data_IF_525975547171
#
_entry.id   IF_525975547171
#
_cell.length_a   1.000
_cell.length_b   1.000
_cell.length_c   1.000
_cell.angle_alpha   90.00
_cell.angle_beta   90.00
_cell.angle_gamma   90.00
#
_symmetry.space_group_name_H-M   'P 1'
#
loop_
_entity.id
_entity.type
_entity.pdbx_description
1 polymer ?
#
# COMPACT_ATOMS: atom_id res chain seq x y z
N UNK A 1 38.88 -23.12 -3.11
CA UNK A 1 39.29 -21.65 -2.65
C UNK A 1 39.57 -21.17 -2.08
N UNK A 2 40.83 -20.18 -1.63
CA UNK A 2 40.74 -19.10 -0.01
C UNK A 2 40.06 -18.10 -0.37
N UNK A 3 39.34 -17.84 0.53
CA UNK A 3 38.43 -16.79 0.48
C UNK A 3 39.50 -15.18 0.44
N UNK A 4 39.45 -14.82 -0.54
CA UNK A 4 40.13 -12.81 -0.31
C UNK A 4 39.42 -12.55 0.60
N UNK A 5 40.26 -11.55 1.23
CA UNK A 5 39.56 -10.87 2.71
C UNK A 5 40.04 -9.18 2.60
N UNK A 6 39.44 -8.52 3.18
CA UNK A 6 40.06 -7.51 3.36
C UNK A 6 41.34 -6.63 3.92
N UNK A 7 42.27 -7.77 4.44
CA UNK A 7 43.54 -7.63 4.89
C UNK A 7 44.40 -7.84 3.59
N UNK A 8 43.97 -8.65 2.43
CA UNK A 8 44.62 -9.34 1.41
C UNK A 8 44.43 -7.80 0.72
N UNK A 9 43.75 -7.04 -0.09
CA UNK A 9 43.16 -5.92 -0.28
C UNK A 9 44.16 -5.12 0.18
N UNK A 10 44.18 -4.78 1.63
CA UNK A 10 44.44 -3.55 2.35
C UNK A 10 46.11 -3.71 1.79
N UNK A 11 46.85 -4.89 2.23
CA UNK A 11 48.01 -4.99 1.25
C UNK A 11 48.69 -4.69 0.36
N UNK A 12 48.14 -4.87 0.14
CA UNK A 12 48.35 -4.67 -2.16
C UNK A 12 47.99 -2.81 -2.23
N UNK A 13 46.76 -2.46 -1.45
CA UNK A 13 46.97 -0.81 -1.79
C UNK A 13 47.63 -0.44 -0.58
N UNK A 14 48.79 -0.71 0.27
CA UNK A 14 49.46 -0.18 1.11
C UNK A 14 48.84 0.86 2.20
N UNK A 15 47.12 0.62 2.49
CA UNK A 15 46.59 0.88 3.61
C UNK A 15 45.89 0.04 4.72
N UNK A 16 45.15 0.38 5.56
CA UNK A 16 44.76 -0.04 6.47
C UNK A 16 43.07 -0.93 6.33
N UNK A 17 42.89 -1.83 7.16
CA UNK A 17 41.68 -2.73 6.94
C UNK A 17 40.75 -1.72 6.82
N UNK A 18 40.43 -1.00 7.68
CA UNK A 18 39.60 -0.10 7.69
C UNK A 18 39.60 1.09 6.68
N UNK A 19 40.81 1.40 6.27
CA UNK A 19 40.66 2.10 5.14
C UNK A 19 39.84 1.37 3.72
N UNK A 20 40.32 0.02 3.67
CA UNK A 20 39.96 -0.59 2.70
C UNK A 20 38.08 -0.47 2.72
N UNK A 21 38.20 -0.71 3.96
CA UNK A 21 36.44 -1.18 4.79
C UNK A 21 35.96 0.22 4.76
N UNK A 22 35.83 1.36 4.73
CA UNK A 22 35.34 3.07 4.39
C UNK A 22 35.39 2.40 3.21
N UNK A 23 36.16 2.39 2.13
CA UNK A 23 36.29 3.00 0.75
C UNK A 23 35.33 1.71 0.12
N UNK A 24 35.15 0.37 0.67
CA UNK A 24 34.59 -0.33 -0.42
C UNK A 24 32.77 -0.22 0.21
N UNK A 25 32.73 0.21 1.01
CA UNK A 25 31.45 0.96 1.75
C UNK A 25 30.72 1.56 1.69
N UNK A 26 31.62 2.63 0.91
CA UNK A 26 31.26 4.36 0.29
C UNK A 26 31.24 5.17 1.39
N UNK A 27 31.86 4.92 2.58
CA UNK A 27 31.44 5.22 3.73
C UNK A 27 32.36 6.79 3.53
N UNK A 28 31.68 7.96 4.24
CA UNK A 28 32.36 9.32 4.71
C UNK A 28 34.22 9.12 4.95
N UNK A 29 35.33 9.61 4.38
CA UNK A 29 36.60 9.28 4.45
C UNK A 29 37.37 10.25 4.02
N UNK A 30 38.31 10.46 4.74
CA UNK A 30 39.58 11.57 4.00
C UNK A 30 40.31 11.04 2.87
N UNK A 31 39.88 9.87 2.61
CA UNK A 31 40.34 9.06 1.43
C UNK A 31 40.65 9.60 0.33
N UNK A 32 42.09 9.64 -0.46
CA UNK A 32 41.82 10.35 -1.53
C UNK A 32 41.38 9.70 -3.21
N UNK A 33 40.42 10.16 -3.64
CA UNK A 33 40.10 9.81 -4.92
C UNK A 33 40.58 8.51 -5.45
N UNK A 34 42.17 9.07 -5.90
CA UNK A 34 43.04 8.35 -6.33
C UNK A 34 42.93 6.69 -5.93
N UNK A 35 43.17 6.79 -4.46
CA UNK A 35 43.37 6.12 -3.40
C UNK A 35 42.40 5.23 -3.73
N UNK A 36 41.07 5.77 -3.37
CA UNK A 36 39.82 5.07 -3.62
C UNK A 36 39.48 4.11 -4.66
N UNK A 37 40.37 4.93 -6.12
CA UNK A 37 40.23 4.32 -7.23
C UNK A 37 40.78 2.62 -7.30
N UNK A 38 41.96 2.74 -6.76
CA UNK A 38 43.15 1.73 -6.78
C UNK A 38 42.50 0.67 -5.88
N UNK A 39 41.74 1.15 -4.62
CA UNK A 39 41.17 0.13 -3.45
C UNK A 39 40.59 -0.71 -4.22
N UNK A 40 39.13 -0.17 -5.24
CA UNK A 40 38.06 -0.56 -6.14
C UNK A 40 38.61 -1.40 -6.98
N UNK A 41 39.77 -0.97 -7.91
CA UNK A 41 40.14 -2.23 -8.71
C UNK A 41 41.38 -3.28 -8.23
N UNK A 42 41.76 -2.85 -7.27
CA UNK A 42 42.37 -4.65 -6.53
C UNK A 42 41.31 -5.12 -5.57
N UNK A 43 40.27 -4.42 -5.01
CA UNK A 43 38.94 -5.84 -4.92
C UNK A 43 38.53 -6.41 -6.42
N UNK A 44 37.88 -5.59 -7.48
CA UNK A 44 37.87 -5.90 -8.68
C UNK A 44 38.76 -7.19 -8.98
N UNK A 45 40.01 -6.74 -9.42
CA UNK A 45 40.87 -7.92 -10.04
C UNK A 45 41.22 -9.03 -9.02
N UNK A 46 40.88 -9.42 -7.62
CA UNK A 46 41.14 -10.41 -6.97
C UNK A 46 39.55 -10.83 -6.67
N UNK A 47 38.49 -10.41 -7.47
CA UNK A 47 37.13 -10.71 -7.51
C UNK A 47 36.35 -11.18 -6.30
N UNK A 48 36.81 -9.86 -4.66
CA UNK A 48 36.85 -9.57 -3.82
C UNK A 48 35.25 -9.73 -3.81
N UNK A 49 34.46 -10.68 -2.58
CA UNK A 49 32.97 -10.05 -2.82
C UNK A 49 33.10 -9.78 -0.78
N UNK A 50 32.19 -8.56 -0.48
CA UNK A 50 32.12 -8.40 0.45
C UNK A 50 31.19 -9.40 1.60
N UNK A 51 31.54 -9.69 2.87
CA UNK A 51 31.15 -10.11 3.82
C UNK A 51 29.96 -10.14 4.26
N UNK A 52 28.69 -10.40 4.19
CA UNK A 52 27.50 -9.21 4.45
C UNK A 52 27.13 -10.08 5.71
N UNK A 53 27.63 -11.12 6.67
CA UNK A 53 27.50 -11.19 7.62
C UNK A 53 28.70 -10.97 8.46
N UNK A 54 29.73 -10.80 7.95
CA UNK A 54 30.64 -9.63 8.88
C UNK A 54 30.51 -7.85 8.72
N UNK A 55 29.69 -7.41 7.63
CA UNK A 55 29.10 -6.03 7.49
C UNK A 55 28.07 -5.98 8.54
N UNK A 56 27.25 -6.65 8.41
CA UNK A 56 25.51 -6.70 9.48
C UNK A 56 25.74 -7.16 11.26
N UNK A 57 27.29 -7.87 11.45
CA UNK A 57 27.81 -7.51 12.80
C UNK A 57 28.12 -6.21 13.34
N UNK A 58 28.62 -5.65 11.99
CA UNK A 58 28.81 -4.09 12.03
C UNK A 58 28.49 -3.03 12.12
N UNK A 59 27.11 -3.38 11.64
CA UNK A 59 26.18 -2.04 10.74
C UNK A 59 24.81 -2.27 12.18
N UNK A 60 24.75 -3.81 12.58
CA UNK A 60 23.34 -4.04 13.33
C UNK A 60 22.06 -4.17 12.63
N UNK A 61 22.33 -4.33 11.05
CA UNK A 61 21.74 -4.57 9.37
C UNK A 61 22.28 -5.64 9.07
N UNK A 62 21.52 -6.49 8.54
CA UNK A 62 21.02 -7.45 7.71
C UNK A 62 20.95 -7.30 6.21
N UNK A 63 20.22 -5.89 6.06
CA UNK A 63 19.57 -5.65 4.93
C UNK A 63 18.48 -6.52 4.43
N UNK A 64 17.35 -7.51 5.59
CA UNK A 64 16.79 -8.36 5.70
C UNK A 64 15.44 -8.26 5.99
N UNK A 65 14.37 -8.56 5.26
CA UNK A 65 13.17 -8.01 6.27
C UNK A 65 12.51 -9.86 5.69
N UNK A 66 11.95 -10.42 6.87
CA UNK A 66 10.76 -11.20 6.75
C UNK A 66 9.43 -10.78 6.33
N UNK A 67 8.87 -11.91 5.41
CA UNK A 67 7.58 -11.90 4.67
C UNK A 67 6.95 -13.41 5.37
N UNK A 68 5.90 -13.38 6.20
CA UNK A 68 5.04 -14.24 6.19
C UNK A 68 3.77 -14.30 5.93
N UNK A 69 3.39 -15.30 4.71
CA UNK A 69 1.97 -15.54 4.04
C UNK A 69 1.68 -16.76 5.09
N UNK A 70 0.20 -16.71 4.34
CA UNK A 70 -0.89 -18.01 5.04
C UNK A 70 -0.43 -19.23 4.08
N UNK A 71 -0.69 -18.47 2.26
CA UNK A 71 -0.99 -19.69 1.75
C UNK A 71 0.49 -18.99 0.38
N UNK A 72 1.13 -19.59 -0.52
CA UNK A 72 2.13 -19.30 -1.85
C UNK A 72 1.32 -19.50 -3.04
N UNK A 73 0.60 -20.85 -2.23
CA UNK A 73 -0.50 -21.35 -3.89
C UNK A 73 -1.37 -20.43 -4.15
N UNK A 74 -1.93 -19.55 -3.22
CA UNK A 74 -3.14 -18.58 -3.43
C UNK A 74 -2.58 -17.04 -4.10
N UNK A 75 -3.09 -16.94 -5.64
CA UNK A 75 -2.68 -16.25 -6.48
C UNK A 75 -2.98 -14.81 -5.57
N UNK A 76 -3.50 -14.78 -4.74
CA UNK A 76 -3.38 -13.00 -3.99
C UNK A 76 -2.49 -12.95 -3.35
N UNK A 77 -1.69 -13.81 -1.97
CA UNK A 77 -0.66 -13.69 -1.57
C UNK A 77 0.65 -13.97 -2.31
N UNK A 78 1.05 -14.65 -3.39
CA UNK A 78 1.76 -14.58 -4.27
C UNK A 78 2.38 -13.65 -5.03
N UNK A 79 1.03 -12.64 -5.36
CA UNK A 79 1.02 -11.39 -6.16
C UNK A 79 1.21 -10.24 -5.09
N UNK A 80 0.94 -10.88 -4.03
CA UNK A 80 1.15 -9.32 -2.85
C UNK A 80 2.96 -9.70 -2.57
N UNK A 81 3.52 -10.48 -2.44
CA UNK A 81 4.95 -11.10 -2.30
C UNK A 81 5.50 -10.24 -3.37
N UNK A 82 5.25 -10.80 -4.51
CA UNK A 82 6.17 -10.09 -5.83
C UNK A 82 6.20 -8.87 -6.06
N UNK A 83 5.01 -7.88 -5.40
CA UNK A 83 4.99 -6.27 -5.64
C UNK A 83 6.15 -5.86 -3.90
N UNK A 84 5.98 -6.77 -3.04
CA UNK A 84 6.57 -5.94 -1.84
C UNK A 84 8.52 -6.28 -1.92
N UNK A 85 8.33 -7.85 -2.58
CA UNK A 85 9.79 -8.29 -3.00
C UNK A 85 10.44 -6.90 -3.98
N UNK A 86 9.82 -6.40 -4.98
CA UNK A 86 9.75 -5.52 -6.03
C UNK A 86 10.39 -4.55 -5.51
N UNK A 87 9.50 -3.93 -4.41
CA UNK A 87 10.03 -2.75 -3.65
C UNK A 87 10.94 -2.80 -2.72
N UNK A 88 10.82 -3.98 -1.95
CA UNK A 88 12.45 -3.82 -1.13
C UNK A 88 13.57 -3.95 -1.58
N UNK A 89 13.70 -4.43 -2.72
CA UNK A 89 15.02 -5.06 -3.93
C UNK A 89 15.30 -3.60 -3.94
N UNK A 90 14.44 -2.72 -4.78
CA UNK A 90 14.94 -1.43 -5.05
C UNK A 90 15.49 -0.48 -3.89
N UNK A 91 15.16 -0.50 -2.51
CA UNK A 91 15.67 -0.24 -1.40
C UNK A 91 17.11 -1.47 -1.12
N UNK A 92 17.61 -1.79 -1.70
CA UNK A 92 18.97 -2.62 -1.33
C UNK A 92 18.29 -4.13 -0.37
N UNK A 93 17.28 -4.62 0.01
CA UNK A 93 16.99 -5.55 1.06
C UNK A 93 16.71 -6.59 0.28
N UNK A 94 17.15 -7.89 0.79
CA UNK A 94 16.16 -9.29 0.45
C UNK A 94 15.14 -9.88 0.94
N UNK A 95 14.50 -9.77 0.46
CA UNK A 95 13.23 -10.92 1.14
C UNK A 95 13.47 -12.37 1.78
N UNK A 96 12.84 -12.70 3.00
CA UNK A 96 12.79 -13.79 2.96
C UNK A 96 11.86 -14.41 3.54
N UNK A 97 11.02 -14.80 2.45
CA UNK A 97 9.19 -14.79 2.40
C UNK A 97 9.38 -16.67 2.70
N UNK A 98 8.48 -16.61 3.61
CA UNK A 98 7.98 -18.06 4.78
C UNK A 98 6.51 -18.28 4.27
N UNK A 99 6.24 -19.16 4.31
CA UNK A 99 4.78 -20.00 4.07
C UNK A 99 4.07 -20.11 5.63
N UNK A 100 2.99 -19.91 6.10
CA UNK A 100 2.70 -20.36 7.46
C UNK A 100 1.98 -21.47 7.43
N UNK A 101 0.85 -22.01 5.83
CA UNK A 101 0.13 -23.05 5.49
C UNK A 101 -0.92 -22.62 6.34
N UNK A 102 -1.33 -21.26 6.50
CA UNK A 102 -3.10 -20.52 7.31
C UNK A 102 -2.65 -21.36 8.68
N UNK A 103 -1.43 -21.62 9.06
CA UNK A 103 -1.91 -22.17 10.76
C UNK A 103 -0.78 -21.47 11.67
N UNK A 104 -1.08 -20.77 12.85
CA UNK A 104 -0.41 -19.97 13.90
C UNK A 104 0.15 -20.58 14.58
N UNK A 105 0.81 -21.71 14.99
CA UNK A 105 1.93 -22.50 15.42
C UNK A 105 2.72 -22.20 14.56
N UNK A 106 2.50 -22.23 12.88
CA UNK A 106 3.67 -22.16 12.02
C UNK A 106 4.30 -20.57 12.10
N UNK A 107 2.77 -19.64 12.07
CA UNK A 107 3.40 -18.33 12.19
C UNK A 107 4.20 -17.79 13.40
N UNK A 108 3.94 -18.43 14.63
CA UNK A 108 4.65 -18.98 16.10
C UNK A 108 6.27 -19.12 15.77
N UNK A 109 6.25 -20.09 15.05
CA UNK A 109 7.64 -20.72 14.71
C UNK A 109 8.23 -20.04 13.76
N UNK A 110 7.57 -19.12 12.83
CA UNK A 110 8.51 -18.46 11.44
C UNK A 110 8.84 -17.29 12.19
N UNK A 111 7.98 -16.64 12.90
CA UNK A 111 8.52 -15.32 13.88
C UNK A 111 9.48 -15.86 14.42
N UNK A 112 10.16 -16.30 15.39
CA UNK A 112 10.97 -16.98 15.79
C UNK A 112 12.02 -17.21 14.98
N UNK A 113 12.08 -18.03 14.12
CA UNK A 113 13.13 -18.45 13.05
C UNK A 113 13.59 -17.32 12.28
N UNK A 114 13.28 -16.67 11.66
CA UNK A 114 13.23 -14.91 11.31
C UNK A 114 13.76 -14.11 12.14
N UNK A 115 13.56 -14.07 13.51
CA UNK A 115 14.20 -13.33 14.49
C UNK A 115 15.85 -14.08 14.80
N UNK A 116 15.53 -15.42 14.63
CA UNK A 116 16.90 -15.97 15.32
C UNK A 116 18.30 -15.78 13.51
N UNK A 117 17.60 -15.39 12.39
CA UNK A 117 17.99 -14.95 11.54
C UNK A 117 18.32 -13.34 11.67
N UNK A 118 17.67 -12.64 12.11
CA UNK A 118 18.06 -11.29 12.64
C UNK A 118 17.92 -10.02 11.61
N UNK A 119 16.67 -10.73 11.10
CA UNK A 119 16.03 -9.93 9.99
C UNK A 119 15.56 -8.86 10.57
N UNK A 120 15.98 -7.31 9.97
CA UNK A 120 15.83 -6.09 10.01
C UNK A 120 14.52 -5.84 10.34
N UNK A 121 13.27 -6.33 9.37
CA UNK A 121 11.71 -6.07 10.27
C UNK A 121 10.94 -7.38 9.59
N UNK A 122 9.33 -7.37 9.81
CA UNK A 122 9.02 -8.25 9.80
C UNK A 122 7.71 -7.77 8.98
N UNK A 123 7.35 -8.33 7.93
CA UNK A 123 5.89 -8.04 7.28
C UNK A 123 5.04 -9.27 7.76
N UNK A 124 3.90 -9.72 8.55
CA UNK A 124 3.17 -10.78 8.88
C UNK A 124 1.78 -10.78 7.96
N UNK A 125 1.32 -11.30 7.38
CA UNK A 125 0.02 -11.67 7.01
C UNK A 125 -0.97 -13.01 7.85
N UNK A 126 -1.11 -12.82 9.22
CA UNK A 126 -1.57 -13.65 9.92
C UNK A 126 -2.34 -15.03 9.34
N UNK A 127 -2.65 -16.21 10.04
CA UNK A 127 -3.04 -17.42 10.03
C UNK A 127 -4.56 -17.31 10.40
N UNK A 128 -5.34 -17.75 9.45
CA UNK A 128 -6.83 -17.42 9.51
C UNK A 128 -7.25 -18.29 11.22
N UNK A 129 -6.63 -19.29 11.49
CA UNK A 129 -7.01 -19.92 12.77
C UNK A 129 -6.40 -19.04 14.11
N UNK A 130 -5.82 -18.06 13.79
CA UNK A 130 -5.33 -17.26 14.96
C UNK A 130 -6.01 -16.60 15.44
N UNK A 131 -7.52 -16.29 14.93
CA UNK A 131 -8.81 -15.63 15.36
C UNK A 131 -9.47 -16.51 16.35
N UNK A 132 -9.36 -17.89 16.13
CA UNK A 132 -10.18 -18.82 16.85
C UNK A 132 -9.46 -19.14 18.43
N UNK A 133 -8.56 -18.90 18.68
CA UNK A 133 -7.37 -19.60 19.70
C UNK A 133 -7.36 -18.03 20.29
N UNK A 134 -7.91 -17.24 20.31
CA UNK A 134 -7.05 -15.83 21.13
C UNK A 134 -5.79 -16.09 21.15
N UNK A 135 -4.72 -16.40 20.40
CA UNK A 135 -4.18 -17.07 20.14
C UNK A 135 -3.06 -15.76 20.52
N UNK A 136 -1.84 -15.59 21.50
CA UNK A 136 -1.95 -14.20 21.71
C UNK A 136 -0.23 -14.72 20.96
N UNK A 137 -0.08 -13.97 19.99
CA UNK A 137 1.00 -14.06 18.87
C UNK A 137 1.79 -12.48 19.50
N UNK A 138 0.80 -11.93 20.06
CA UNK A 138 1.53 -10.36 20.21
C UNK A 138 3.00 -10.65 21.39
N UNK A 139 3.20 -11.70 22.01
CA UNK A 139 3.84 -12.40 22.90
C UNK A 139 5.43 -12.51 21.81
N UNK A 140 5.03 -13.21 20.82
CA UNK A 140 6.25 -13.68 19.51
C UNK A 140 6.30 -12.52 19.07
N UNK A 141 5.53 -11.48 18.73
CA UNK A 141 5.97 -10.23 17.94
C UNK A 141 6.75 -9.51 19.12
N UNK A 142 6.20 -9.25 20.12
CA UNK A 142 6.89 -8.36 21.08
C UNK A 142 8.41 -9.10 21.29
N UNK A 143 8.78 -10.04 21.37
CA UNK A 143 9.56 -10.94 21.46
C UNK A 143 10.84 -10.69 19.96
N UNK A 144 10.42 -10.39 19.36
CA UNK A 144 11.23 -9.68 18.21
C UNK A 144 11.81 -8.70 18.21
N UNK A 145 11.50 -7.44 18.63
CA UNK A 145 12.55 -6.31 19.34
C UNK A 145 12.95 -5.54 18.37
N UNK A 146 12.00 -5.81 17.36
CA UNK A 146 12.30 -4.73 15.96
C UNK A 146 10.60 -4.32 15.45
N UNK A 147 10.86 -3.48 13.97
CA UNK A 147 9.88 -3.55 13.77
C UNK A 147 9.05 -4.44 13.03
N UNK A 148 7.99 -4.29 13.13
CA UNK A 148 7.05 -5.54 12.31
C UNK A 148 5.75 -4.94 11.92
N UNK A 149 5.04 -4.91 10.86
CA UNK A 149 3.83 -4.78 10.08
C UNK A 149 2.83 -6.04 9.95
N UNK A 150 1.77 -5.53 10.38
CA UNK A 150 0.35 -6.56 10.35
C UNK A 150 -0.19 -6.30 8.51
N UNK A 151 -0.48 -7.79 7.77
CA UNK A 151 -1.03 -6.45 6.32
C UNK A 151 -2.47 -7.72 6.14
N UNK A 152 -3.25 -7.27 5.24
CA UNK A 152 -4.42 -7.82 4.30
C UNK A 152 -5.29 -7.99 5.94
N UNK A 153 -4.54 -9.17 6.91
CA UNK A 153 -5.63 -10.03 8.10
C UNK A 153 -4.81 -8.93 9.41
N UNK A 154 -5.41 -8.69 10.36
CA UNK A 154 -5.09 -7.80 11.27
C UNK A 154 -5.56 -8.16 12.61
N UNK A 155 -5.31 -7.84 13.76
CA UNK A 155 -5.55 -8.11 15.04
C UNK A 155 -6.32 -6.43 15.94
N UNK A 156 -7.51 -6.19 15.81
CA UNK A 156 -7.88 -5.21 16.32
C UNK A 156 -7.34 -4.63 17.89
N UNK A 157 -6.81 -5.60 18.55
CA UNK A 157 -6.01 -5.78 19.90
C UNK A 157 -4.61 -5.13 20.25
N UNK A 158 -3.84 -5.35 18.66
CA UNK A 158 -2.22 -5.33 18.88
C UNK A 158 -1.89 -4.25 18.16
N UNK A 159 -1.31 -3.20 19.30
CA UNK A 159 -0.54 -2.07 18.96
C UNK A 159 0.48 -2.01 17.72
N UNK A 160 0.07 -2.15 16.86
CA UNK A 160 1.65 -1.81 15.65
C UNK A 160 1.01 -1.43 14.65
N UNK A 161 1.77 -1.00 13.67
CA UNK A 161 1.34 -0.39 12.51
C UNK A 161 0.34 -1.51 11.59
N UNK A 162 -0.74 -1.07 11.02
CA UNK A 162 -1.72 -2.21 10.20
C UNK A 162 -2.02 -1.67 8.96
N UNK A 163 -2.01 -3.01 7.98
CA UNK A 163 -2.34 -2.25 6.76
C UNK A 163 -3.42 -2.99 6.04
N UNK A 164 -4.59 -2.34 5.99
CA UNK A 164 -5.39 -3.49 5.47
C UNK A 164 -6.80 -2.45 4.67
N UNK A 165 -7.47 -3.10 3.84
CA UNK A 165 -8.73 -2.83 3.02
C UNK A 165 -9.70 -1.94 3.81
N UNK A 166 -10.65 -1.37 3.62
CA UNK A 166 -11.92 -1.10 3.75
C UNK A 166 -12.95 -2.22 3.44
N UNK A 167 -12.63 -3.16 4.06
CA UNK A 167 -13.58 -4.76 3.77
C UNK A 167 -14.80 -4.30 4.02
N UNK A 168 -15.34 -3.58 4.72
CA UNK A 168 -17.04 -3.19 5.07
C UNK A 168 -17.45 -2.43 3.65
N UNK A 169 -16.79 -1.08 2.99
CA UNK A 169 -17.20 -0.73 1.42
C UNK A 169 -16.73 -1.50 0.62
N UNK A 170 -15.99 -2.54 0.64
CA UNK A 170 -15.84 -3.30 -0.37
C UNK A 170 -17.08 -4.70 -0.21
N UNK A 171 -17.30 -5.12 0.63
CA UNK A 171 -18.88 -5.69 1.11
C UNK A 171 -19.83 -5.27 0.48
N UNK A 172 -20.20 -3.83 1.01
CA UNK A 172 -21.18 -2.62 0.79
C UNK A 172 -21.40 -2.78 -0.97
N UNK A 173 -19.96 -2.50 -1.83
CA UNK A 173 -20.03 -2.27 -3.23
C UNK A 173 -20.58 -3.28 -4.20
N UNK A 174 -19.79 -4.54 -3.58
CA UNK A 174 -20.11 -6.27 -4.03
C UNK A 174 -21.64 -6.21 -4.31
N UNK A 175 -22.73 -5.90 -3.15
CA UNK A 175 -23.59 -6.46 -2.66
C UNK A 175 -24.65 -5.71 -3.06
N UNK A 176 -24.14 -3.67 -3.58
CA UNK A 176 -24.88 -2.80 -3.81
C UNK A 176 -24.97 -3.16 -5.32
N UNK A 177 -23.94 -3.22 -6.42
CA UNK A 177 -23.81 -4.28 -7.61
C UNK A 177 -24.93 -5.16 -8.07
N UNK A 178 -25.12 -6.00 -6.99
CA UNK A 178 -26.05 -7.45 -7.11
C UNK A 178 -27.66 -6.77 -7.45
N UNK A 179 -28.03 -5.83 -6.44
CA UNK A 179 -28.76 -5.43 -5.95
C UNK A 179 -29.20 -4.06 -7.42
N UNK A 180 -28.49 -3.43 -7.77
CA UNK A 180 -28.67 -2.27 -8.99
C UNK A 180 -28.99 -3.54 -10.49
N UNK A 181 -27.96 -4.86 -10.39
CA UNK A 181 -28.53 -5.68 -11.66
C UNK A 181 -29.55 -6.16 -11.02
N UNK A 182 -30.30 -6.34 -10.50
CA UNK A 182 -31.95 -6.69 -10.20
C UNK A 182 -32.04 -7.60 -9.20
N UNK A 183 -30.58 -8.05 -8.28
CA UNK A 183 -30.84 -9.36 -7.61
C UNK A 183 -31.99 -9.03 -6.08
N UNK A 184 -32.40 -9.80 -6.00
CA UNK A 184 -33.33 -9.66 -4.81
C UNK A 184 -32.85 -10.87 -3.62
N UNK A 185 -32.73 -11.93 -4.12
CA UNK A 185 -32.04 -13.10 -2.77
C UNK A 185 -30.84 -13.42 -3.38
N UNK A 186 -29.89 -12.37 -2.75
CA UNK A 186 -28.39 -12.94 -2.76
C UNK A 186 -27.62 -13.79 -1.41
N UNK A 187 -27.47 -14.53 -1.87
CA UNK A 187 -26.32 -15.52 -1.17
C UNK A 187 -25.01 -14.87 -0.80
N UNK A 188 -24.35 -14.83 0.59
CA UNK A 188 -22.68 -14.47 0.88
C UNK A 188 -21.99 -15.39 0.86
N UNK A 189 -21.22 -15.83 0.59
CA UNK A 189 -20.02 -16.85 0.69
C UNK A 189 -18.80 -15.94 1.56
N UNK A 190 -19.00 -15.80 2.47
CA UNK A 190 -17.97 -15.16 3.37
C UNK A 190 -16.58 -16.15 3.93
N UNK A 191 -15.95 -15.85 4.10
CA UNK A 191 -14.61 -16.48 4.70
C UNK A 191 -14.82 -16.30 6.63
N UNK A 192 -14.27 -16.68 7.06
CA UNK A 192 -14.64 -16.80 8.66
C UNK A 192 -15.06 -15.39 9.30
N UNK A 193 -15.82 -15.16 10.24
CA UNK A 193 -15.99 -14.47 10.56
C UNK A 193 -15.69 -13.50 11.95
N UNK A 194 -14.82 -14.94 12.15
CA UNK A 194 -13.49 -14.56 13.23
C UNK A 194 -12.70 -13.35 13.08
N UNK A 195 -12.41 -13.63 11.43
CA UNK A 195 -11.27 -12.62 11.12
C UNK A 195 -11.98 -10.81 10.82
N UNK A 196 -11.15 -10.05 10.92
CA UNK A 196 -11.64 -8.77 10.75
C UNK A 196 -12.35 -8.48 9.13
N UNK A 197 -11.44 -8.83 8.33
CA UNK A 197 -11.89 -8.74 6.77
C UNK A 197 -12.98 -9.59 6.91
N UNK A 198 -13.00 -10.78 6.85
CA UNK A 198 -14.09 -11.66 6.50
C UNK A 198 -15.52 -11.31 7.09
N UNK A 199 -15.25 -10.32 8.38
CA UNK A 199 -16.85 -10.01 8.97
C UNK A 199 -17.03 -8.84 8.92
N UNK A 200 -16.01 -7.59 8.04
CA UNK A 200 -16.30 -6.75 7.83
C UNK A 200 -17.10 -6.54 6.40
N UNK A 201 -16.78 -7.43 5.38
CA UNK A 201 -17.19 -7.49 4.12
C UNK A 201 -18.47 -8.07 4.41
N UNK A 202 -18.58 -9.07 5.17
CA UNK A 202 -20.36 -9.00 6.03
C UNK A 202 -20.96 -8.17 6.52
N UNK A 203 -20.50 -7.60 7.16
CA UNK A 203 -21.30 -6.46 7.63
C UNK A 203 -21.86 -5.16 6.83
N UNK A 204 -20.62 -5.12 5.70
CA UNK A 204 -20.99 -3.98 4.62
C UNK A 204 -21.89 -4.53 3.18
N UNK A 205 -22.09 -5.98 3.29
CA UNK A 205 -23.49 -6.79 2.82
C UNK A 205 -24.08 -6.77 3.22
N UNK A 206 -24.52 -6.61 4.65
CA UNK A 206 -25.68 -7.00 5.32
C UNK A 206 -26.29 -5.08 5.58
N UNK A 207 -25.37 -4.43 5.69
CA UNK A 207 -26.12 -2.60 5.20
C UNK A 207 -26.14 -2.37 3.60
N UNK A 208 -25.78 -2.74 2.90
CA UNK A 208 -25.96 -2.95 1.65
C UNK A 208 -27.95 -3.26 1.62
N UNK A 209 -27.88 -4.26 1.83
CA UNK A 209 -29.53 -5.15 1.48
C UNK A 209 -30.29 -4.01 2.86
N UNK A 210 -29.96 -3.69 4.14
CA UNK A 210 -30.72 -2.92 4.63
C UNK A 210 -31.23 -1.69 4.47
N UNK A 211 -30.15 -0.89 3.83
CA UNK A 211 -30.67 0.17 3.16
C UNK A 211 -30.94 0.39 2.13
N UNK A 212 -31.38 -0.94 1.22
CA UNK A 212 -32.65 -1.24 0.26
C UNK A 212 -33.52 -1.97 0.62
N UNK A 213 -34.04 -2.09 1.70
CA UNK A 213 -35.25 -2.53 2.14
C UNK A 213 -35.03 -3.80 2.24
N UNK A 214 -33.82 -4.78 1.25
CA UNK A 214 -34.13 -6.66 1.52
C UNK A 214 -34.33 -7.13 2.92
N UNK A 215 -34.91 -8.31 2.81
CA UNK A 215 -34.85 -9.03 3.69
C UNK A 215 -33.42 -9.95 4.19
N UNK A 216 -32.51 -9.79 5.20
CA UNK A 216 -31.61 -10.54 5.80
C UNK A 216 -31.73 -11.98 6.09
N UNK A 217 -31.54 -13.19 5.27
CA UNK A 217 -31.52 -14.30 5.64
C UNK A 217 -30.41 -15.02 5.98
N UNK A 218 -30.23 -15.77 7.65
CA UNK A 218 -29.32 -16.24 7.72
C UNK A 218 -28.97 -17.89 7.15
N UNK A 219 -30.14 -17.74 5.93
CA UNK A 219 -30.18 -19.25 5.29
C UNK A 219 -29.18 -19.03 4.12
N UNK A 220 -28.72 -17.66 3.71
CA UNK A 220 -28.53 -17.31 2.57
C UNK A 220 -26.80 -16.76 2.97
N UNK A 221 -26.60 -17.26 4.18
CA UNK A 221 -25.10 -17.11 4.77
C UNK A 221 -24.32 -18.67 4.29
N UNK A 222 -22.98 -18.35 4.05
CA UNK A 222 -22.38 -19.87 3.69
C UNK A 222 -20.93 -19.71 4.03
N UNK A 223 -20.37 -19.93 5.13
CA UNK A 223 -18.99 -19.09 5.88
C UNK A 223 -17.92 -20.33 5.30
N UNK A 224 -17.17 -19.84 4.71
CA UNK A 224 -15.81 -20.63 4.07
C UNK A 224 -14.69 -20.26 4.91
N UNK A 225 -13.54 -21.19 4.31
CA UNK A 225 -11.96 -20.77 4.43
C UNK A 225 -11.19 -20.05 3.27
N UNK A 226 -12.03 -19.01 2.40
CA UNK A 226 -11.10 -18.13 1.32
C UNK A 226 -10.48 -19.58 -0.22
N UNK A 227 -10.83 -21.19 -0.03
CA UNK A 227 -10.59 -21.73 -0.66
C UNK A 227 -11.36 -22.14 -1.75
N UNK A 228 -10.75 -22.77 -3.12
CA UNK A 228 -11.60 -22.95 -4.65
C UNK A 228 -13.04 -24.39 -4.40
N UNK A 229 -12.26 -24.93 -3.23
CA UNK A 229 -13.02 -26.36 -3.01
C UNK A 229 -14.65 -25.90 -2.24
N UNK A 230 -14.18 -25.26 -1.38
CA UNK A 230 -15.38 -24.46 -0.29
C UNK A 230 -16.32 -23.74 -1.19
N UNK A 231 -15.62 -23.16 -1.64
CA UNK A 231 -16.76 -22.39 -3.16
C UNK A 231 -17.23 -23.29 -3.59
N UNK A 232 -16.45 -24.63 -4.35
CA UNK A 232 -17.54 -25.15 -5.09
C UNK A 232 -18.51 -25.94 -4.29
N UNK A 233 -18.24 -26.26 -2.81
CA UNK A 233 -18.87 -26.95 -2.32
C UNK A 233 -20.43 -26.00 -1.72
N UNK A 234 -20.40 -25.10 -1.59
CA UNK A 234 -21.47 -24.10 -1.29
C UNK A 234 -22.24 -23.71 -2.92
N UNK A 235 -21.70 -24.00 -3.65
CA UNK A 235 -21.80 -23.59 -5.06
C UNK A 235 -23.30 -24.35 -5.42
N UNK A 236 -22.72 -25.69 -5.07
CA UNK A 236 -23.52 -26.92 -5.42
C UNK A 236 -24.91 -26.59 -4.63
N UNK A 237 -24.76 -26.21 -3.37
CA UNK A 237 -26.13 -25.74 -2.60
C UNK A 237 -26.64 -24.85 -3.22
N UNK A 238 -25.85 -23.89 -3.56
CA UNK A 238 -26.87 -22.58 -4.16
C UNK A 238 -27.37 -23.32 -5.39
N UNK A 239 -26.74 -23.36 -6.19
CA UNK A 239 -27.42 -24.21 -7.63
C UNK A 239 -28.56 -24.48 -7.65
N UNK A 240 -28.98 -25.51 -6.95
CA UNK A 240 -30.07 -26.25 -6.14
C UNK A 240 -31.01 -25.36 -5.83
N UNK A 241 -30.90 -24.21 -5.09
CA UNK A 241 -32.15 -23.39 -4.94
C UNK A 241 -32.19 -22.48 -5.76
N UNK A 242 -33.59 -22.34 -5.85
CA UNK A 242 -34.21 -21.76 -6.81
C UNK A 242 -34.49 -20.20 -6.85
N UNK A 243 -34.66 -20.16 -5.25
CA UNK A 243 -34.62 -18.71 -4.65
C UNK A 243 -33.59 -17.77 -4.63
N UNK A 244 -32.37 -17.84 -4.83
CA UNK A 244 -30.97 -17.72 -5.12
C UNK A 244 -30.85 -16.44 -6.21
N UNK A 245 -30.56 -15.55 -6.28
CA UNK A 245 -30.56 -14.86 -7.74
C UNK A 245 -29.56 -14.36 -8.10
N UNK A 246 -28.52 -13.65 -6.72
CA UNK A 246 -26.93 -13.57 -6.81
C UNK A 246 -26.76 -13.78 -5.38
N UNK A 247 -24.90 -14.34 -5.81
CA UNK A 247 -24.05 -14.91 -4.93
C UNK A 247 -22.97 -13.39 -5.02
N UNK A 248 -22.67 -13.15 -3.99
CA UNK A 248 -21.39 -12.46 -3.16
C UNK A 248 -20.64 -13.14 -2.85
N UNK A 249 -19.53 -13.45 -3.69
CA UNK A 249 -18.62 -14.26 -2.78
C UNK A 249 -17.24 -13.96 -2.34
N UNK A 250 -16.84 -13.58 -1.11
CA UNK A 250 -15.66 -12.80 -0.82
C UNK A 250 -14.54 -13.09 -0.73
N UNK A 251 -14.12 -13.73 -1.61
CA UNK A 251 -12.94 -14.22 -2.67
C UNK A 251 -13.07 -14.47 -3.99
N UNK A 252 -12.61 -14.03 -4.76
CA UNK A 252 -12.45 -14.84 -5.80
C UNK A 252 -11.71 -16.31 -6.47
N UNK A 253 -11.75 -16.54 -5.35
CA UNK A 253 -11.16 -18.73 -5.37
C UNK A 253 -12.18 -19.23 -4.79
N UNK A 254 -13.25 -19.15 -3.96
CA UNK A 254 -14.23 -19.18 -4.04
C UNK A 254 -15.88 -18.56 -4.81
N UNK A 255 -15.32 -17.64 -5.77
CA UNK A 255 -15.99 -17.76 -6.50
C UNK A 255 -15.70 -18.17 -8.28
N UNK A 256 -14.80 -18.82 -8.31
CA UNK A 256 -14.19 -19.95 -9.09
C UNK A 256 -14.76 -21.17 -8.96
N UNK A 257 -14.85 -21.78 -7.79
CA UNK A 257 -15.46 -22.88 -7.15
C UNK A 257 -16.88 -23.06 -7.15
N UNK A 258 -17.60 -21.92 -7.34
CA UNK A 258 -18.77 -21.68 -7.64
C UNK A 258 -19.31 -21.32 -8.98
N UNK A 259 -18.85 -20.79 -9.94
CA UNK A 259 -18.50 -21.28 -11.59
C UNK A 259 -18.45 -22.66 -11.86
N UNK A 260 -17.61 -23.21 -11.33
CA UNK A 260 -17.41 -24.38 -11.82
C UNK A 260 -18.76 -25.49 -11.09
N UNK A 261 -19.59 -25.25 -9.91
CA UNK A 261 -20.78 -25.84 -9.90
C UNK A 261 -21.92 -25.11 -11.29
N UNK A 262 -22.09 -23.79 -11.07
CA UNK A 262 -22.72 -23.11 -12.08
C UNK A 262 -22.90 -23.89 -13.51
N UNK A 263 -21.13 -24.35 -13.90
CA UNK A 263 -21.05 -24.80 -15.21
C UNK A 263 -21.70 -26.33 -15.25
N UNK A 264 -21.06 -26.77 -14.21
CA UNK A 264 -21.60 -28.02 -14.18
C UNK A 264 -23.25 -28.49 -14.01
N UNK A 265 -24.04 -27.45 -13.70
CA UNK A 265 -25.68 -27.34 -13.35
C UNK A 265 -25.81 -26.99 -15.22
N UNK A 266 -25.49 -26.67 -15.73
CA UNK A 266 -25.87 -25.73 -16.80
C UNK A 266 -26.39 -24.61 -16.79
N UNK A 267 -25.95 -23.73 -15.45
CA UNK A 267 -25.76 -21.93 -14.92
C UNK A 267 -25.05 -21.24 -15.99
N UNK A 268 -25.99 -20.03 -16.35
CA UNK A 268 -24.77 -19.40 -16.76
C UNK A 268 -24.79 -17.87 -15.49
N UNK A 269 -23.70 -16.77 -15.64
CA UNK A 269 -23.84 -15.49 -14.89
C UNK A 269 -25.22 -14.52 -15.46
N UNK A 270 -25.97 -14.94 -16.38
CA UNK A 270 -27.23 -14.24 -16.46
C UNK A 270 -28.56 -14.61 -15.58
N UNK A 271 -28.48 -16.05 -15.27
CA UNK A 271 -29.25 -16.74 -14.47
C UNK A 271 -29.50 -17.12 -13.31
N UNK A 272 -27.81 -16.39 -13.21
CA UNK A 272 -27.34 -16.20 -10.94
C UNK A 272 -26.10 -15.11 -11.29
N UNK A 273 -26.57 -14.50 -10.35
CA UNK A 273 -25.33 -13.43 -11.00
C UNK A 273 -24.35 -13.83 -9.99
N UNK A 274 -22.93 -13.65 -10.14
CA UNK A 274 -21.77 -13.43 -9.23
C UNK A 274 -21.05 -12.13 -9.32
N UNK A 275 -20.69 -12.11 -7.97
CA UNK A 275 -19.89 -11.19 -7.85
C UNK A 275 -18.56 -11.60 -7.04
N UNK A 276 -17.20 -11.47 -7.43
CA UNK A 276 -15.91 -12.27 -6.61
C UNK A 276 -15.12 -10.81 -5.59
N UNK A 277 -14.44 -10.61 -5.50
CA UNK A 277 -13.10 -10.03 -4.36
C UNK A 277 -12.08 -10.27 -4.47
N UNK A 278 -11.25 -9.62 -4.66
CA UNK A 278 -9.72 -9.57 -5.55
C UNK A 278 -9.41 -9.09 -6.12
N UNK A 279 -9.99 -9.48 -7.44
CA UNK A 279 -9.79 -9.00 -8.71
C UNK A 279 -8.53 -9.70 -9.22
N UNK A 280 -8.01 -11.34 -8.76
CA UNK A 280 -7.13 -11.86 -9.54
C UNK A 280 -7.17 -11.90 -10.83
N UNK A 281 -5.81 -11.92 -11.16
CA UNK A 281 -5.22 -12.20 -12.98
C UNK A 281 -5.90 -13.30 -13.67
N UNK A 282 -6.56 -14.38 -12.41
CA UNK A 282 -6.53 -15.46 -13.34
C UNK A 282 -8.02 -15.23 -13.96
N UNK A 283 -8.75 -14.67 -13.94
CA UNK A 283 -10.29 -14.36 -14.44
C UNK A 283 -9.54 -13.90 -15.51
N UNK A 284 -9.05 -12.92 -16.01
CA UNK A 284 -8.30 -12.35 -17.19
C UNK A 284 -7.81 -13.15 -18.23
N UNK A 285 -6.59 -13.82 -17.14
CA UNK A 285 -5.57 -14.81 -18.10
C UNK A 285 -6.52 -16.48 -18.89
N UNK A 286 -7.43 -16.62 -18.18
CA UNK A 286 -8.30 -17.86 -18.60
C UNK A 286 -9.43 -17.47 -19.30
N UNK A 287 -9.92 -16.04 -19.62
CA UNK A 287 -11.15 -15.57 -20.24
C UNK A 287 -12.35 -15.64 -19.18
N UNK A 288 -12.46 -16.07 -17.90
CA UNK A 288 -13.57 -15.96 -16.98
C UNK A 288 -14.22 -14.52 -16.37
N UNK A 289 -14.96 -14.32 -17.27
CA UNK A 289 -15.80 -12.51 -17.08
C UNK A 289 -16.18 -12.65 -15.71
N UNK A 290 -15.30 -12.73 -14.57
CA UNK A 290 -15.97 -12.45 -12.74
C UNK A 290 -15.99 -11.36 -12.74
N UNK A 291 -17.35 -10.74 -12.21
CA UNK A 291 -16.89 -8.87 -12.07
C UNK A 291 -16.74 -9.04 -9.89
N UNK A 292 -15.65 -8.49 -10.20
CA UNK A 292 -14.80 -8.40 -8.80
C UNK A 292 -14.79 -7.29 -7.96
N UNK A 293 -14.45 -7.19 -7.20
CA UNK A 293 -13.96 -5.98 -5.50
C UNK A 293 -12.58 -5.81 -6.31
N UNK A 294 -11.80 -4.96 -6.64
CA UNK A 294 -10.50 -4.59 -6.90
C UNK A 294 -9.40 -4.75 -5.51
N UNK A 295 -8.61 -5.23 -5.19
CA UNK A 295 -7.96 -5.19 -3.81
C UNK A 295 -6.45 -4.49 -4.72
N UNK A 296 -6.02 -3.57 -4.60
CA UNK A 296 -4.84 -3.23 -5.35
C UNK A 296 -3.65 -3.54 -4.79
N UNK A 297 -3.18 -4.86 -4.81
CA UNK A 297 -2.01 -5.39 -4.38
C UNK A 297 -0.63 -4.42 -4.21
N UNK A 298 -0.21 -3.91 -5.14
CA UNK A 298 0.74 -2.86 -5.24
C UNK A 298 0.79 -1.54 -4.44
N UNK A 299 -0.51 -0.77 -4.03
CA UNK A 299 -0.84 -0.47 -2.61
C UNK A 299 -0.69 -0.84 -1.62
N UNK A 300 -1.20 -2.13 -1.38
CA UNK A 300 -1.33 -2.96 -0.34
C UNK A 300 0.92 -2.82 0.18
N UNK A 301 1.02 -3.61 -0.92
CA UNK A 301 2.43 -3.75 -0.72
C UNK A 301 3.42 -2.00 -0.64
N UNK A 302 3.13 -1.46 -1.21
CA UNK A 302 3.58 0.00 -1.06
C UNK A 302 3.60 0.38 0.72
N UNK A 303 2.21 0.26 1.55
CA UNK A 303 1.55 0.67 2.47
C UNK A 303 2.28 -0.49 3.21
N UNK A 304 2.76 -1.40 3.14
CA UNK A 304 2.93 -2.48 4.20
C UNK A 304 4.79 -2.43 4.08
N UNK A 305 5.63 -1.35 3.45
CA UNK A 305 6.92 -0.97 3.33
C UNK A 305 7.24 0.27 3.80
N UNK A 306 6.50 1.06 3.57
CA UNK A 306 6.06 2.44 3.81
C UNK A 306 5.67 3.07 4.97
N UNK A 307 5.85 3.58 6.07
CA UNK A 307 5.91 3.99 7.41
C UNK A 307 4.58 5.46 7.18
N UNK A 308 3.48 5.01 6.41
CA UNK A 308 2.56 5.86 6.46
C UNK A 308 1.52 6.11 7.49
N UNK A 309 1.19 7.27 7.91
CA UNK A 309 0.31 7.46 9.12
C UNK A 309 -1.03 8.10 8.42
N UNK A 310 -2.14 7.19 8.19
CA UNK A 310 -3.24 7.94 7.78
C UNK A 310 -3.54 8.85 8.43
N UNK A 311 -4.57 9.94 7.88
CA UNK A 311 -5.60 10.98 8.59
C UNK A 311 -6.22 10.40 9.01
N UNK A 312 -7.08 10.62 9.75
CA UNK A 312 -8.53 10.33 10.41
C UNK A 312 -9.37 10.86 8.92
N UNK A 313 -10.24 10.38 8.63
CA UNK A 313 -11.42 10.39 7.51
C UNK A 313 -12.18 11.48 7.86
N UNK A 314 -12.34 11.97 8.98
CA UNK A 314 -12.68 13.08 9.67
C UNK A 314 -11.96 14.22 9.22
N UNK A 315 -10.82 14.35 9.41
CA UNK A 315 -9.32 15.39 9.46
C UNK A 315 -9.13 15.54 7.95
N UNK A 316 -9.41 14.45 6.86
CA UNK A 316 -9.16 14.26 5.62
C UNK A 316 -10.26 15.29 5.00
N UNK A 317 -11.68 14.60 5.02
CA UNK A 317 -13.35 15.84 5.10
C UNK A 317 -12.97 17.18 4.93
N UNK A 318 -12.70 17.59 6.87
CA UNK A 318 -12.78 18.90 7.33
C UNK A 318 -11.38 19.17 6.30
N UNK A 319 -10.24 18.63 6.10
CA UNK A 319 -9.22 19.39 4.87
C UNK A 319 -9.58 19.81 3.36
N UNK A 320 -10.64 18.87 2.73
CA UNK A 320 -10.92 18.60 1.55
C UNK A 320 -12.38 20.06 1.80
N UNK A 321 -12.95 20.03 3.00
CA UNK A 321 -14.07 21.20 2.99
C UNK A 321 -13.69 22.79 2.71
N UNK A 322 -12.19 22.61 3.63
CA UNK A 322 -11.10 23.53 3.10
C UNK A 322 -10.65 24.05 2.09
N UNK A 323 -11.00 23.15 1.10
CA UNK A 323 -10.07 23.74 -0.31
C UNK A 323 -11.28 24.21 -1.03
N UNK A 324 -10.43 25.45 -1.17
CA UNK A 324 -11.84 26.49 -2.18
C UNK A 324 -11.06 26.84 -3.39
N UNK A 325 -10.21 25.81 -4.09
CA UNK A 325 -10.04 25.70 -5.56
C UNK A 325 -9.12 25.00 -6.01
N UNK A 326 -9.05 24.03 -6.69
CA UNK A 326 -8.34 22.77 -6.98
C UNK A 326 -7.78 23.26 -8.60
N UNK A 327 -6.91 23.37 -9.15
CA UNK A 327 -6.41 23.30 -10.96
C UNK A 327 -5.59 22.02 -11.30
N UNK A 328 -6.07 21.02 -11.86
CA UNK A 328 -5.25 20.37 -12.57
C UNK A 328 -5.17 20.20 -13.89
N UNK A 329 -4.20 20.49 -14.31
CA UNK A 329 -3.61 20.39 -15.89
C UNK A 329 -3.25 19.13 -16.04
N UNK A 330 -3.95 18.65 -17.49
CA UNK A 330 -3.97 17.01 -17.85
C UNK A 330 -3.43 16.93 -19.29
N UNK A 331 -2.51 16.08 -19.93
CA UNK A 331 -2.16 15.84 -20.46
C UNK A 331 -2.83 14.58 -21.30
N UNK A 332 -3.36 14.50 -22.21
CA UNK A 332 -4.85 13.33 -22.30
C UNK A 332 -5.71 13.33 -21.35
N UNK A 333 -5.59 11.64 -20.61
CA UNK A 333 -6.46 11.40 -19.40
C UNK A 333 -5.25 11.24 -18.49
N UNK A 334 -4.36 11.61 -18.31
CA UNK A 334 -3.03 11.96 -17.35
C UNK A 334 -2.83 13.30 -16.52
N UNK A 335 -3.19 13.10 -15.98
CA UNK A 335 -2.85 14.71 -14.55
C UNK A 335 -0.97 14.84 -14.23
N UNK A 336 -0.70 15.87 -14.83
CA UNK A 336 0.54 15.88 -15.12
C UNK A 336 0.65 17.24 -13.97
N UNK A 337 -0.02 18.21 -13.79
CA UNK A 337 0.10 19.27 -12.85
C UNK A 337 -1.40 19.53 -12.02
N UNK A 338 -0.49 20.13 -10.89
CA UNK A 338 -1.72 20.30 -9.51
C UNK A 338 -1.11 21.36 -9.09
N UNK A 339 -2.41 22.34 -8.56
CA UNK A 339 -2.29 23.39 -7.57
C UNK A 339 -3.71 23.40 -7.03
N UNK A 340 -3.44 23.97 -5.53
CA UNK A 340 -4.53 23.63 -4.51
C UNK A 340 -4.70 25.02 -3.83
N UNK A 341 -6.10 25.92 -3.65
CA UNK A 341 -5.86 26.62 -2.69
C UNK A 341 -7.13 26.77 -1.76
N UNK A 342 -6.43 27.11 -0.74
CA UNK A 342 -7.33 26.60 0.67
C UNK A 342 -7.23 27.99 1.27
N UNK A 343 -8.40 27.85 2.21
CA UNK A 343 -8.70 29.29 3.42
C UNK A 343 -9.68 29.76 3.70
N UNK A 344 -10.27 30.70 3.78
CA UNK A 344 -11.44 31.24 4.07
C UNK A 344 -12.39 31.91 3.47
N UNK A 345 -11.81 31.60 1.88
CA UNK A 345 -12.63 32.19 0.88
C UNK A 345 -13.02 33.95 0.64
N UNK A 346 -12.41 34.78 1.69
CA UNK A 346 -12.10 36.08 0.45
C UNK A 346 -10.85 36.76 1.31
N UNK A 347 -10.39 36.69 2.63
CA UNK A 347 -9.75 37.44 3.21
C UNK A 347 -8.56 36.63 2.91
N UNK A 348 -8.63 35.58 3.59
CA UNK A 348 -6.93 34.74 3.57
C UNK A 348 -6.97 33.73 3.07
N UNK A 349 -6.09 33.15 2.17
CA UNK A 349 -5.69 32.26 1.65
C UNK A 349 -4.37 31.81 1.36
N UNK A 350 -4.36 30.51 1.14
CA UNK A 350 -2.69 29.85 0.73
C UNK A 350 -2.87 29.25 -0.41
N UNK A 351 -1.49 28.95 -0.55
CA UNK A 351 -1.62 28.02 -1.90
C UNK A 351 -0.46 27.08 -1.17
N UNK A 352 -1.30 25.68 -1.52
CA UNK A 352 -0.22 25.05 -0.27
C UNK A 352 0.19 23.73 -1.06
N UNK A 353 -0.31 23.16 -2.47
CA UNK A 353 0.30 21.95 -3.35
C UNK A 353 0.14 23.25 -4.15
N UNK A 354 1.88 23.00 -4.97
CA UNK A 354 1.96 23.61 -6.39
C UNK A 354 2.92 22.15 -6.79
N UNK A 355 2.54 21.60 -7.59
CA UNK A 355 2.73 20.29 -8.33
C UNK A 355 3.01 20.25 -10.05
N UNK A 356 4.66 20.15 -10.48
CA UNK A 356 4.39 19.84 -11.66
C UNK A 356 5.43 18.79 -12.01
N UNK A 357 4.69 17.71 -12.70
CA UNK A 357 5.67 16.17 -12.77
C UNK A 357 6.76 16.58 -13.47
N UNK A 358 8.15 15.92 -12.98
CA UNK A 358 9.14 16.17 -13.82
C UNK A 358 9.52 16.58 -15.27
N UNK A 359 9.20 15.57 -16.05
CA UNK A 359 9.10 15.54 -17.37
C UNK A 359 8.48 16.90 -18.00
N UNK A 360 6.90 17.25 -17.42
CA UNK A 360 6.61 18.87 -17.67
C UNK A 360 7.03 19.85 -17.33
N UNK A 361 7.84 19.77 -16.56
CA UNK A 361 8.49 21.19 -15.90
C UNK A 361 9.33 21.71 -16.83
N UNK A 362 9.14 23.32 -17.11
CA UNK A 362 9.62 24.12 -17.74
C UNK A 362 8.57 24.07 -18.98
N UNK A 363 7.39 23.76 -18.86
CA UNK A 363 7.18 23.52 -20.25
C UNK A 363 5.85 24.59 -20.16
N UNK A 364 5.80 25.63 -19.13
CA UNK A 364 4.56 26.27 -18.93
C UNK A 364 3.28 26.11 -18.25
N UNK A 365 3.71 24.52 -17.69
CA UNK A 365 2.20 24.14 -16.67
C UNK A 365 2.10 24.83 -15.24
N UNK A 366 3.46 25.14 -15.23
CA UNK A 366 3.22 25.88 -13.43
C UNK A 366 2.50 27.58 -14.22
N UNK A 367 2.89 28.21 -14.78
CA UNK A 367 2.12 29.06 -15.04
C UNK A 367 0.88 29.08 -15.56
N UNK A 368 0.08 28.38 -16.31
CA UNK A 368 -1.19 27.67 -16.22
C UNK A 368 -1.88 27.37 -15.05
N UNK A 369 -1.40 26.69 -14.15
CA UNK A 369 -1.93 26.44 -13.01
C UNK A 369 -2.14 27.76 -12.13
N UNK A 370 -0.76 29.16 -11.96
CA UNK A 370 -0.87 30.22 -11.54
C UNK A 370 -2.12 30.90 -12.01
N UNK A 371 -1.62 31.10 -13.31
CA UNK A 371 -3.03 32.34 -14.00
C UNK A 371 -4.51 31.39 -13.73
N UNK A 372 -4.94 30.02 -13.48
CA UNK A 372 -6.17 29.64 -12.94
C UNK A 372 -6.39 30.46 -11.82
N UNK A 373 -5.15 30.28 -10.76
CA UNK A 373 -5.37 30.89 -9.58
C UNK A 373 -6.02 31.79 -9.17
N UNK A 374 -5.19 32.76 -9.99
CA UNK A 374 -4.83 33.98 -9.79
C UNK A 374 -6.84 34.64 -10.50
N UNK A 375 -6.75 34.08 -11.35
CA UNK A 375 -8.64 34.08 -12.28
C UNK A 375 -9.63 33.76 -11.37
N UNK A 376 -9.23 32.47 -10.24
CA UNK A 376 -10.30 32.71 -8.94
C UNK A 376 -10.28 33.61 -7.97
N UNK A 377 -9.01 33.90 -7.63
CA UNK A 377 -8.35 35.14 -6.91
C UNK A 377 -9.42 36.27 -6.96
N UNK A 378 -9.31 36.46 -8.15
CA UNK A 378 -10.46 37.74 -8.92
C UNK A 378 -11.37 38.19 -8.63
N UNK A 379 -11.87 36.78 -8.45
CA UNK A 379 -13.79 36.64 -8.22
C UNK A 379 -14.11 36.98 -6.89
N UNK A 380 -13.00 36.36 -6.14
CA UNK A 380 -13.54 35.88 -4.44
C UNK A 380 -12.69 36.68 -3.67
N UNK A 381 -11.56 36.72 -3.90
CA UNK A 381 -10.69 37.95 -3.07
C UNK A 381 -11.25 39.05 -2.60
N UNK A 382 -11.16 39.87 -1.55
CA UNK A 382 -11.53 41.18 -1.18
C UNK A 382 -10.20 42.30 -1.44
N UNK A 383 -10.19 43.11 -1.77
CA UNK A 383 -9.36 43.74 -1.74
C UNK A 383 -8.29 44.08 -0.53
N UNK A 384 -7.20 43.94 -0.04
CA UNK A 384 -5.88 43.63 0.55
C UNK A 384 -5.77 42.45 1.40
N UNK A 385 -6.91 41.17 0.36
CA UNK A 385 -6.48 39.76 0.73
C UNK A 385 -5.09 39.16 0.82
N UNK A 386 -4.73 38.21 1.95
CA UNK A 386 -3.96 37.70 1.83
C UNK A 386 -3.62 36.48 1.72
N UNK A 387 -3.01 36.36 0.46
CA UNK A 387 -1.91 34.56 -0.33
C UNK A 387 -0.92 34.69 -0.09
N UNK A 388 -0.90 33.33 0.64
CA UNK A 388 0.51 33.20 1.66
C UNK A 388 1.01 31.33 0.85
N UNK A 389 2.38 31.45 1.12
CA UNK A 389 2.97 29.97 0.42
C UNK A 389 4.15 29.88 1.13
N UNK A 390 4.59 28.15 0.98
CA UNK A 390 5.84 27.84 1.00
C UNK A 390 6.53 27.59 -0.03
N UNK A 391 7.56 28.21 -0.49
CA UNK A 391 8.53 27.55 -1.45
C UNK A 391 9.22 26.62 -0.78
N UNK A 392 9.70 26.01 -2.00
CA UNK A 392 10.69 25.25 -1.98
C UNK A 392 12.00 26.20 -2.11
N UNK A 393 13.28 25.82 -0.91
CA UNK A 393 14.30 26.65 -1.33
C UNK A 393 14.71 26.39 -2.89
N UNK A 394 15.04 27.92 -3.75
CA UNK A 394 15.54 27.82 -4.33
C UNK A 394 14.45 28.16 -5.50
N UNK A 395 13.08 28.08 -5.61
CA UNK A 395 12.32 27.94 -6.68
C UNK A 395 11.38 29.83 -5.92
N UNK A 396 11.50 30.41 -5.22
CA UNK A 396 11.57 31.62 -4.93
C UNK A 396 11.15 32.70 -6.16
N UNK A 397 12.19 32.52 -6.85
CA UNK A 397 12.11 33.30 -8.34
C UNK A 397 11.14 33.17 -9.18
N UNK A 398 10.41 32.14 -9.36
CA UNK A 398 9.02 31.13 -9.67
C UNK A 398 8.13 32.32 -9.36
N UNK A 399 7.55 32.30 -8.01
CA UNK A 399 6.51 33.20 -7.83
C UNK A 399 6.98 34.30 -7.37
N UNK A 400 7.91 35.23 -7.38
CA UNK A 400 8.10 36.34 -7.61
C UNK A 400 7.44 37.22 -8.90
N UNK A 401 8.13 36.38 -9.28
CA UNK A 401 7.44 36.92 -11.44
C UNK A 401 5.51 37.57 -10.56
N UNK A 402 5.07 36.69 -10.06
CA UNK A 402 3.68 37.05 -10.13
C UNK A 402 3.00 38.07 -8.94
N UNK A 403 4.49 38.75 -8.23
CA UNK A 403 4.30 39.67 -7.29
C UNK A 403 4.18 39.12 -5.45
N UNK A 404 4.68 37.91 -5.51
CA UNK A 404 4.70 37.13 -4.24
C UNK A 404 6.21 37.85 -3.67
N UNK A 405 6.04 38.21 -2.58
CA UNK A 405 7.29 38.94 -2.23
C UNK A 405 7.87 37.99 -0.79
N UNK A 406 9.12 37.74 -1.12
CA UNK A 406 9.86 36.98 0.49
C UNK A 406 9.12 37.30 1.61
N UNK A 407 8.87 36.89 2.76
CA UNK A 407 8.78 38.00 3.92
C UNK A 407 9.99 37.86 4.28
N UNK A 408 10.84 38.85 5.07
CA UNK A 408 12.10 39.15 5.45
C UNK A 408 12.30 38.51 7.37
N UNK A 409 12.83 38.28 7.20
CA UNK A 409 13.74 38.10 8.63
C UNK A 409 12.86 37.99 9.62
N UNK A 410 13.07 37.37 11.17
CA UNK A 410 12.78 36.84 11.99
C UNK A 410 11.39 37.37 12.78
N UNK A 411 11.11 38.47 12.30
CA UNK A 411 9.70 39.11 12.89
C UNK A 411 8.77 38.65 12.18
N UNK A 412 8.94 37.92 11.07
CA UNK A 412 7.51 37.75 10.14
C UNK A 412 7.41 36.39 9.80
N UNK A 413 8.11 35.08 10.17
CA UNK A 413 8.11 33.73 9.77
C UNK A 413 8.57 33.45 8.08
N UNK A 414 9.00 32.35 8.23
CA UNK A 414 9.16 31.60 6.73
C UNK A 414 8.07 31.65 5.96
N UNK A 415 8.42 31.62 4.82
CA UNK A 415 7.61 31.62 3.14
C UNK A 415 7.29 32.70 2.47
N UNK A 416 6.40 33.63 1.66
CA UNK A 416 6.50 34.11 0.16
C UNK A 416 4.84 34.44 0.76
N UNK A 417 4.46 35.86 0.70
CA UNK A 417 3.17 36.52 0.32
C UNK A 417 2.99 37.40 -0.66
N UNK A 418 1.96 37.28 -0.98
CA UNK A 418 1.20 38.16 -1.58
C UNK A 418 -0.30 38.95 -1.36
N UNK A 419 0.16 40.25 -1.58
CA UNK A 419 -1.32 41.01 -0.84
C UNK A 419 -2.12 41.43 -2.29
N UNK A 420 -3.45 41.00 -2.17
CA UNK A 420 -4.27 40.65 -3.48
C UNK A 420 -4.57 41.95 -3.88
N UNK A 421 -4.29 42.92 -4.76
CA UNK A 421 -4.64 44.19 -5.06
C UNK A 421 -5.63 43.86 -6.26
N UNK A 422 -6.58 44.42 -6.34
CA UNK A 422 -7.82 44.32 -7.37
C UNK A 422 -6.97 45.41 -8.85
#
# INVERSE_FOLDING_TARGET
MKKVRLKDIAKLAHVSEASVSLVLNDAPSRISEAKKSEIKRIAEELNYRPNYVARSLSTNKTQTIGLIIPDIENPYFSSFSKHVEDLLRKEGYLVFMVNSDDHVENDRTLIKELKDRQVDGLILCPALDAYRVNADVQQELDSIGGPFVLVDRIFENIQTNQVSYDNEYGGYLATQYLIEQGCKHIACFTGSLLTYGGRQRYEGHLRALKESGYSISKKNRYEGDYRYETGYVFGKDVVARKDIDGVFACNDLMAYGLLKAMDEAGLTQKTLKVVGYDNLKQSEMFGIPLTSVSQDLSVLAMHSVCNFKAYALEDIQMALDHDLYDVVVFDGDQAVAIARLVGDGRIVFFLKDVIVHPQYQHQGCGDLLMQSIFKYLSRVACQGAYVGLMATPGVEAFYAQYGFITRPTEELGSGMVLFYEQ
#
